data_IF_719574025677
#
_entry.id   IF_719574025677
#
_cell.length_a   1.000
_cell.length_b   1.000
_cell.length_c   1.000
_cell.angle_alpha   90.00
_cell.angle_beta   90.00
_cell.angle_gamma   90.00
#
_symmetry.space_group_name_H-M   'P 1'
#
loop_
_entity.id
_entity.type
_entity.pdbx_description
1 polymer ?
#
# COMPACT_ATOMS: atom_id res chain seq x y z
N UNK A 1 -0.22 -64.67 30.94
CA UNK A 1 0.64 -63.94 29.63
C UNK A 1 0.53 -64.58 27.98
N UNK A 2 -0.29 -63.55 27.11
CA UNK A 2 -0.68 -63.60 26.31
C UNK A 2 0.35 -63.10 25.19
N UNK A 3 0.79 -63.84 24.18
CA UNK A 3 1.66 -63.63 23.21
C UNK A 3 1.68 -62.10 21.89
N UNK A 4 2.29 -62.03 22.08
CA UNK A 4 1.70 -60.11 20.90
C UNK A 4 2.13 -61.49 19.40
N UNK A 5 1.05 -61.07 18.51
CA UNK A 5 0.93 -61.31 17.03
C UNK A 5 1.24 -59.97 16.49
N UNK A 6 2.83 -60.45 16.07
CA UNK A 6 3.06 -59.94 14.83
C UNK A 6 2.77 -59.67 13.22
N UNK A 7 1.99 -58.51 13.15
CA UNK A 7 1.15 -58.30 12.39
C UNK A 7 2.19 -58.41 11.05
N UNK A 8 1.94 -59.39 9.73
CA UNK A 8 2.98 -59.89 8.81
C UNK A 8 3.59 -58.03 7.79
N UNK A 9 4.79 -58.05 7.83
CA UNK A 9 5.64 -56.94 7.33
C UNK A 9 4.71 -56.45 5.89
N UNK A 10 4.25 -57.39 5.28
CA UNK A 10 3.81 -57.12 3.72
C UNK A 10 2.54 -56.82 3.52
N UNK A 11 1.86 -56.77 4.80
CA UNK A 11 0.28 -55.78 4.66
C UNK A 11 0.82 -54.71 5.30
N UNK A 12 1.99 -54.07 5.78
CA UNK A 12 2.26 -52.88 5.80
C UNK A 12 2.90 -52.10 4.45
N UNK A 13 3.60 -53.19 3.34
CA UNK A 13 4.45 -52.43 2.43
C UNK A 13 3.64 -52.36 1.15
N UNK A 14 2.39 -53.24 1.45
CA UNK A 14 1.00 -53.40 0.52
C UNK A 14 0.49 -52.04 0.33
N UNK A 15 -0.28 -51.37 1.72
CA UNK A 15 -0.70 -50.21 1.97
C UNK A 15 0.16 -48.96 1.70
N UNK A 16 1.21 -49.64 1.72
CA UNK A 16 1.93 -47.79 2.01
C UNK A 16 2.51 -47.48 -0.13
N UNK A 17 2.47 -49.45 -0.37
CA UNK A 17 2.22 -49.29 -2.47
C UNK A 17 0.88 -48.98 -2.79
N UNK A 18 -0.46 -49.38 -2.41
CA UNK A 18 -1.33 -49.02 -2.54
C UNK A 18 -1.51 -46.64 -2.49
N UNK A 19 -1.08 -46.46 -1.19
CA UNK A 19 -1.02 -45.13 -0.48
C UNK A 19 -0.02 -44.56 -2.36
N UNK A 20 1.01 -45.35 -2.40
CA UNK A 20 1.56 -44.02 -3.22
C UNK A 20 1.32 -44.47 -4.89
N UNK A 21 0.91 -45.10 -5.18
CA UNK A 21 0.16 -45.58 -6.42
C UNK A 21 -1.24 -44.67 -6.63
N UNK A 22 -2.38 -44.63 -5.50
CA UNK A 22 -3.25 -43.33 -5.44
C UNK A 22 -2.82 -42.04 -5.34
N UNK A 23 -1.75 -41.80 -4.57
CA UNK A 23 -0.91 -40.38 -4.83
C UNK A 23 -0.48 -39.95 -5.89
N UNK A 24 0.17 -41.05 -7.12
CA UNK A 24 0.46 -40.86 -8.03
C UNK A 24 -0.88 -40.42 -9.33
N UNK A 25 -1.37 -41.17 -9.28
CA UNK A 25 -3.24 -40.99 -10.34
C UNK A 25 -3.51 -39.39 -9.75
N UNK A 26 -4.06 -39.49 -8.20
CA UNK A 26 -4.30 -38.20 -7.41
C UNK A 26 -4.09 -37.26 -7.21
N UNK A 27 -2.56 -37.09 -7.77
CA UNK A 27 -1.12 -35.98 -8.29
C UNK A 27 -1.60 -35.65 -9.19
N UNK A 28 -1.73 -36.53 -10.54
CA UNK A 28 -1.89 -35.79 -11.88
C UNK A 28 -3.48 -35.25 -12.16
N UNK A 29 -4.08 -36.06 -11.79
CA UNK A 29 -5.80 -35.35 -11.48
C UNK A 29 -5.98 -34.00 -10.85
N UNK A 30 -5.06 -34.07 -9.34
CA UNK A 30 -5.00 -32.58 -8.71
C UNK A 30 -4.33 -31.43 -9.48
N UNK A 31 -2.96 -31.63 -10.48
CA UNK A 31 -2.38 -30.92 -11.04
C UNK A 31 -2.87 -30.63 -12.18
N UNK A 32 -3.59 -31.81 -12.93
CA UNK A 32 -4.47 -31.34 -14.32
C UNK A 32 -5.55 -30.09 -13.62
N UNK A 33 -6.43 -30.55 -12.58
CA UNK A 33 -7.39 -29.55 -11.69
C UNK A 33 -6.90 -28.26 -11.39
N UNK A 34 -5.21 -27.90 -10.61
CA UNK A 34 -4.72 -27.29 -10.69
C UNK A 34 -4.13 -26.36 -12.10
N UNK A 35 -3.61 -26.90 -12.79
CA UNK A 35 -3.77 -26.15 -14.24
C UNK A 35 -4.68 -26.04 -15.29
N UNK A 36 -5.87 -26.29 -15.01
CA UNK A 36 -7.32 -25.76 -15.59
C UNK A 36 -7.86 -24.60 -14.99
N UNK A 37 -7.51 -24.71 -13.53
CA UNK A 37 -8.01 -23.74 -12.65
C UNK A 37 -7.13 -22.48 -12.81
N UNK A 38 -5.75 -22.67 -12.81
CA UNK A 38 -4.77 -21.61 -13.32
C UNK A 38 -5.01 -21.30 -14.86
N UNK A 39 -5.06 -22.14 -15.40
CA UNK A 39 -6.04 -22.09 -17.32
C UNK A 39 -6.94 -21.10 -16.85
N UNK A 40 -7.88 -21.30 -16.46
CA UNK A 40 -8.75 -20.60 -16.45
C UNK A 40 -9.32 -19.27 -15.48
N UNK A 41 -8.23 -19.03 -14.40
CA UNK A 41 -8.25 -17.76 -13.87
C UNK A 41 -7.17 -17.10 -14.55
N UNK A 42 -6.16 -17.51 -15.17
CA UNK A 42 -5.45 -16.79 -16.02
C UNK A 42 -6.29 -16.34 -17.51
N UNK A 43 -7.52 -17.47 -17.86
CA UNK A 43 -7.93 -16.76 -19.18
C UNK A 43 -9.57 -15.82 -18.91
N UNK A 44 -9.63 -15.78 -17.28
CA UNK A 44 -10.78 -14.92 -16.98
C UNK A 44 -9.54 -13.60 -16.73
N UNK A 45 -8.39 -13.61 -16.14
CA UNK A 45 -7.72 -12.20 -15.94
C UNK A 45 -6.61 -11.87 -16.50
N UNK A 46 -6.30 -12.50 -17.75
CA UNK A 46 -5.31 -12.62 -18.80
C UNK A 46 -5.87 -11.44 -19.67
N UNK A 47 -6.66 -11.23 -20.53
CA UNK A 47 -7.60 -9.71 -21.07
C UNK A 47 -6.77 -8.90 -19.54
N UNK A 48 -6.74 -9.06 -18.52
CA UNK A 48 -6.60 -7.73 -17.83
C UNK A 48 -4.50 -8.15 -17.15
N UNK A 49 -4.14 -8.88 -17.51
CA UNK A 49 -2.85 -9.68 -17.50
C UNK A 49 -1.67 -9.48 -18.45
N UNK A 50 -2.72 -9.12 -19.83
CA UNK A 50 -1.32 -9.10 -20.98
C UNK A 50 -0.55 -8.10 -20.57
N UNK A 51 0.77 -8.65 -20.91
CA UNK A 51 1.94 -7.71 -20.49
C UNK A 51 2.50 -6.80 -21.97
N UNK A 52 1.70 -7.52 -23.02
CA UNK A 52 1.85 -6.86 -24.56
C UNK A 52 0.65 -6.33 -24.93
N UNK A 53 -0.05 -5.80 -23.80
CA UNK A 53 -0.37 -4.21 -23.89
C UNK A 53 0.01 -3.01 -24.14
N UNK A 54 0.68 -2.22 -25.36
CA UNK A 54 1.11 -1.24 -25.35
C UNK A 54 0.98 -0.39 -23.96
N UNK A 55 2.38 -0.02 -22.97
CA UNK A 55 2.11 1.10 -21.93
C UNK A 55 0.93 1.53 -22.03
N UNK A 56 -0.39 1.70 -21.52
CA UNK A 56 -1.33 1.54 -21.44
C UNK A 56 -1.30 3.24 -21.00
N UNK A 57 -1.30 4.16 -21.15
CA UNK A 57 -1.00 5.84 -21.10
C UNK A 57 -2.21 5.95 -20.17
N UNK A 58 -1.89 6.64 -19.20
CA UNK A 58 -2.96 7.44 -18.27
C UNK A 58 -3.55 8.35 -18.40
N UNK A 59 -3.58 8.37 -19.95
CA UNK A 59 -4.31 9.53 -20.64
C UNK A 59 -5.62 8.80 -21.04
N UNK A 60 -4.98 7.21 -21.72
CA UNK A 60 -5.97 6.32 -22.00
C UNK A 60 -6.86 5.99 -20.80
N UNK A 61 -6.51 5.93 -20.00
CA UNK A 61 -7.56 5.03 -18.67
C UNK A 61 -8.08 6.30 -18.14
N UNK A 62 -8.18 7.74 -18.50
CA UNK A 62 -8.82 8.69 -18.43
C UNK A 62 -9.77 8.28 -19.34
N UNK A 63 -10.20 8.42 -20.00
CA UNK A 63 -11.87 7.99 -21.25
C UNK A 63 -12.33 6.91 -20.69
N UNK A 64 -11.10 5.60 -20.36
CA UNK A 64 -11.77 4.32 -20.20
C UNK A 64 -12.76 3.84 -19.54
N UNK A 65 -14.03 3.40 -19.56
CA UNK A 65 -15.10 2.86 -19.14
C UNK A 65 -15.01 2.35 -17.67
N UNK A 66 -15.66 2.31 -16.65
CA UNK A 66 -15.21 2.03 -15.01
C UNK A 66 -15.45 0.37 -15.22
N UNK A 67 -14.22 0.09 -14.76
CA UNK A 67 -14.36 -1.72 -15.00
C UNK A 67 -15.42 -2.44 -13.94
N UNK A 68 -15.97 -3.01 -14.85
CA UNK A 68 -16.87 -3.95 -14.09
C UNK A 68 -18.12 -3.25 -13.62
N UNK A 69 -18.54 -2.33 -14.29
CA UNK A 69 -19.94 -1.40 -14.28
C UNK A 69 -21.06 -1.96 -14.45
N UNK A 70 -21.25 -2.92 -15.45
CA UNK A 70 -22.36 -3.70 -15.90
C UNK A 70 -22.55 -4.61 -14.88
N UNK A 71 -21.36 -4.81 -13.89
CA UNK A 71 -21.87 -6.24 -12.70
C UNK A 71 -22.94 -5.49 -11.73
N UNK A 72 -22.48 -3.98 -11.60
CA UNK A 72 -23.65 -3.20 -10.35
C UNK A 72 -25.19 -3.31 -11.05
N UNK A 73 -26.05 -3.68 -10.17
CA UNK A 73 -27.35 -3.39 -10.10
C UNK A 73 -27.92 -2.35 -10.68
N UNK A 74 -29.13 -2.36 -11.46
CA UNK A 74 -29.50 -0.51 -11.87
C UNK A 74 -29.93 0.11 -10.63
N UNK A 75 -30.25 -0.04 -9.45
CA UNK A 75 -30.45 0.44 -8.19
C UNK A 75 -29.37 0.95 -7.53
N UNK A 76 -28.33 0.53 -7.75
CA UNK A 76 -27.29 0.53 -7.66
C UNK A 76 -26.61 1.92 -7.30
N UNK A 77 -27.05 3.57 -5.98
CA UNK A 77 -26.40 4.47 -5.86
C UNK A 77 -25.04 5.04 -6.37
N UNK A 78 -24.31 4.04 -6.77
CA UNK A 78 -22.56 4.20 -7.14
C UNK A 78 -22.82 4.55 -8.53
N UNK A 79 -24.09 2.97 -9.05
CA UNK A 79 -24.17 3.52 -10.41
C UNK A 79 -24.27 4.84 -11.09
N UNK A 80 -25.40 5.22 -10.51
CA UNK A 80 -26.18 6.50 -10.52
C UNK A 80 -24.99 7.53 -10.83
N UNK A 81 -24.31 8.10 -9.64
CA UNK A 81 -23.04 8.65 -9.53
C UNK A 81 -22.38 8.20 -10.56
N UNK A 82 -21.74 6.98 -10.78
CA UNK A 82 -20.79 7.21 -11.98
C UNK A 82 -21.36 7.38 -13.52
N UNK A 83 -22.68 7.79 -13.61
CA UNK A 83 -23.57 8.34 -15.14
C UNK A 83 -22.96 10.00 -14.62
N UNK A 84 -23.37 10.34 -13.56
CA UNK A 84 -22.96 11.68 -13.21
C UNK A 84 -21.71 12.17 -13.78
N UNK A 85 -21.05 11.48 -12.59
CA UNK A 85 -19.48 11.85 -12.97
C UNK A 85 -18.62 11.70 -14.58
N UNK A 86 -19.62 11.04 -15.16
CA UNK A 86 -19.19 10.80 -16.61
C UNK A 86 -19.94 11.81 -17.56
N UNK A 87 -20.97 12.72 -17.04
CA UNK A 87 -21.63 13.98 -17.43
C UNK A 87 -20.84 15.13 -17.25
N UNK A 88 -20.18 14.67 -16.49
CA UNK A 88 -19.22 15.84 -15.72
C UNK A 88 -19.34 16.48 -14.65
N UNK A 89 -20.43 16.24 -13.86
CA UNK A 89 -21.08 16.74 -12.87
C UNK A 89 -20.30 16.70 -11.58
N UNK A 90 -20.33 17.85 -11.06
CA UNK A 90 -19.48 17.67 -9.84
C UNK A 90 -19.97 17.03 -8.58
N UNK A 91 -19.10 16.46 -7.79
CA UNK A 91 -19.45 15.38 -6.58
C UNK A 91 -19.80 16.37 -5.48
N UNK A 92 -21.12 16.06 -4.81
CA UNK A 92 -21.35 16.85 -3.45
C UNK A 92 -20.89 16.16 -2.45
N UNK A 93 -20.70 16.44 -1.03
CA UNK A 93 -20.17 15.88 0.28
C UNK A 93 -20.93 14.89 0.41
N UNK A 94 -22.54 14.81 0.21
CA UNK A 94 -23.38 13.34 0.10
C UNK A 94 -22.89 11.93 -0.51
N UNK A 95 -22.75 12.82 -1.59
CA UNK A 95 -21.92 12.01 -2.68
C UNK A 95 -20.66 11.18 -2.26
N UNK A 96 -19.86 12.05 -1.93
CA UNK A 96 -18.17 11.68 -1.15
C UNK A 96 -18.49 11.11 0.25
N UNK A 97 -19.56 11.17 1.14
CA UNK A 97 -19.64 10.47 2.35
C UNK A 97 -19.84 8.80 1.97
N UNK A 98 -20.78 8.96 0.73
CA UNK A 98 -22.03 7.78 0.10
C UNK A 98 -20.69 6.60 -0.80
N UNK A 99 -19.82 7.52 -1.34
CA UNK A 99 -18.10 6.27 -1.77
C UNK A 99 -17.34 6.14 -0.65
N UNK A 100 -16.96 6.92 0.78
CA UNK A 100 -16.23 6.59 1.62
C UNK A 100 -16.57 5.34 2.41
N UNK A 101 -18.13 5.42 2.23
CA UNK A 101 -18.53 4.27 3.02
C UNK A 101 -18.83 3.06 2.00
N UNK A 102 -18.77 3.39 1.04
CA UNK A 102 -18.73 2.19 0.01
C UNK A 102 -16.93 1.60 -0.51
N UNK A 103 -16.07 2.40 -0.40
CA UNK A 103 -14.85 1.91 0.36
C UNK A 103 -14.32 1.30 1.64
N UNK A 104 -15.11 1.64 2.10
CA UNK A 104 -14.82 1.51 3.68
C UNK A 104 -15.12 -0.20 4.07
N UNK A 105 -16.57 -0.57 3.57
CA UNK A 105 -16.93 -2.31 3.83
C UNK A 105 -16.51 -2.62 2.95
N UNK A 106 -15.26 -3.55 2.46
CA UNK A 106 -14.42 -4.65 1.87
C UNK A 106 -14.97 -5.87 1.97
N UNK A 107 -16.58 -6.13 1.92
CA UNK A 107 -16.81 -7.04 1.69
C UNK A 107 -16.74 -8.17 0.26
N UNK A 108 -16.86 -9.38 0.26
CA UNK A 108 -16.76 -10.22 -0.77
C UNK A 108 -17.77 -9.96 -2.21
N UNK A 109 -18.98 -9.28 -1.41
CA UNK A 109 -20.19 -9.25 -2.88
C UNK A 109 -19.88 -7.32 -3.01
N UNK A 110 -19.21 -6.37 -2.51
CA UNK A 110 -19.28 -5.22 -2.84
C UNK A 110 -17.65 -4.55 -3.10
N UNK A 111 -16.68 -5.36 -3.55
CA UNK A 111 -15.99 -5.24 -4.07
C UNK A 111 -15.40 -4.31 -5.63
N UNK A 112 -16.86 -5.00 -6.00
CA UNK A 112 -16.67 -3.62 -7.01
C UNK A 112 -17.12 -2.33 -7.29
N UNK A 113 -18.26 -2.67 -6.11
CA UNK A 113 -18.54 -1.22 -5.84
C UNK A 113 -17.32 -0.14 -5.59
N UNK A 114 -16.48 -0.95 -4.41
CA UNK A 114 -15.29 0.00 -3.89
C UNK A 114 -13.80 0.49 -5.34
N UNK A 115 -14.15 -0.67 -6.49
CA UNK A 115 -13.10 -0.85 -7.56
C UNK A 115 -13.70 0.57 -8.56
N UNK A 116 -15.32 0.53 -8.51
CA UNK A 116 -15.86 1.31 -9.08
C UNK A 116 -16.09 2.97 -8.56
N UNK A 117 -15.83 2.83 -7.27
CA UNK A 117 -15.50 4.04 -6.30
C UNK A 117 -14.17 4.65 -6.78
N UNK A 118 -13.26 4.22 -6.57
CA UNK A 118 -12.40 4.38 -6.81
C UNK A 118 -11.63 5.05 -8.03
N UNK A 119 -12.50 4.59 -9.16
CA UNK A 119 -12.54 4.85 -10.52
C UNK A 119 -13.31 6.26 -10.78
N UNK A 120 -14.31 6.44 -9.85
CA UNK A 120 -15.25 7.59 -9.75
C UNK A 120 -14.41 8.84 -9.86
N UNK A 121 -13.40 8.23 -8.11
CA UNK A 121 -13.00 9.62 -7.60
C UNK A 121 -11.87 9.98 -8.36
N UNK A 122 -11.05 9.36 -9.12
CA UNK A 122 -10.40 9.76 -10.08
C UNK A 122 -10.79 10.52 -11.01
N UNK A 123 -11.69 10.83 -11.24
CA UNK A 123 -12.63 11.32 -12.79
C UNK A 123 -13.57 12.06 -12.24
N UNK A 124 -13.53 12.48 -11.17
CA UNK A 124 -14.99 13.34 -10.60
C UNK A 124 -14.35 14.61 -10.32
N UNK A 125 -15.50 16.00 -11.35
CA UNK A 125 -14.94 17.36 -10.78
C UNK A 125 -15.16 17.44 -9.46
N UNK A 126 -13.55 17.50 -8.69
CA UNK A 126 -14.08 17.76 -7.22
C UNK A 126 -14.29 19.14 -6.93
N UNK A 127 -14.52 19.58 -6.08
CA UNK A 127 -14.29 20.99 -5.23
C UNK A 127 -12.76 21.17 -4.68
N UNK A 128 -12.45 21.87 -4.83
CA UNK A 128 -10.79 21.99 -3.86
C UNK A 128 -11.15 21.69 -2.68
N UNK A 129 -12.08 22.29 -2.07
CA UNK A 129 -11.96 22.30 -0.64
C UNK A 129 -12.28 19.95 -0.49
N UNK A 130 -12.73 19.45 -1.13
CA UNK A 130 -13.06 18.20 -1.08
C UNK A 130 -12.28 17.23 -1.34
N UNK A 131 -11.19 18.26 -2.20
CA UNK A 131 -10.06 17.08 -2.89
C UNK A 131 -8.92 16.59 -1.65
N UNK A 132 -8.96 16.94 -1.04
CA UNK A 132 -8.01 16.23 0.12
C UNK A 132 -8.23 15.51 0.91
N UNK A 133 -10.16 15.32 0.81
CA UNK A 133 -10.64 13.65 1.28
C UNK A 133 -10.41 13.06 0.30
N UNK A 134 -10.92 13.34 -0.94
CA UNK A 134 -11.17 12.34 -1.86
C UNK A 134 -9.53 11.65 -1.91
N UNK A 135 -8.18 12.44 -1.79
CA UNK A 135 -6.82 11.89 -2.23
C UNK A 135 -7.11 11.26 -0.23
N UNK A 136 -7.61 11.17 0.60
CA UNK A 136 -7.32 10.44 1.44
C UNK A 136 -7.82 9.41 1.72
N UNK A 137 -8.83 9.37 0.79
CA UNK A 137 -10.11 8.32 0.83
C UNK A 137 -9.43 6.96 -0.39
N UNK A 138 -8.46 8.09 -1.07
CA UNK A 138 -8.16 7.00 -2.51
C UNK A 138 -6.35 6.25 -1.91
N UNK A 139 -5.88 7.50 -0.77
CA UNK A 139 -4.51 6.47 -0.34
C UNK A 139 -5.12 5.56 0.91
N UNK A 140 -6.03 5.38 1.20
CA UNK A 140 -6.96 4.66 2.25
C UNK A 140 -6.75 3.52 1.95
N UNK A 141 -7.46 3.54 0.26
CA UNK A 141 -7.31 2.31 -0.55
C UNK A 141 -6.25 1.97 -0.63
N UNK A 142 -4.91 2.80 -1.25
CA UNK A 142 -3.48 1.75 -1.40
C UNK A 142 -2.97 1.56 -0.88
N UNK A 143 -3.58 1.83 0.82
CA UNK A 143 -2.69 1.41 2.21
C UNK A 143 -3.44 0.02 2.45
N UNK A 144 -4.37 0.17 2.10
CA UNK A 144 -5.71 -0.71 2.29
C UNK A 144 -4.90 -2.58 2.58
N UNK A 145 -4.36 -3.08 4.12
CA UNK A 145 -3.82 -3.73 4.52
C UNK A 145 -4.09 -5.42 4.12
N UNK A 146 -3.03 -5.53 2.92
CA UNK A 146 -2.88 -6.93 2.54
C UNK A 146 -3.12 -8.00 3.71
N UNK A 147 -4.09 -8.69 4.43
CA UNK A 147 -4.05 -9.66 5.10
C UNK A 147 -3.08 -11.01 5.21
N UNK A 148 -1.79 -9.83 5.58
CA UNK A 148 -0.41 -10.31 5.90
C UNK A 148 -0.91 -12.61 6.29
N UNK A 149 -0.29 -13.07 4.99
CA UNK A 149 0.09 -14.37 5.16
C UNK A 149 0.88 -14.89 6.90
N UNK A 150 1.36 -13.72 7.19
CA UNK A 150 2.00 -13.83 8.19
C UNK A 150 1.16 -14.95 9.51
N UNK A 151 0.19 -15.05 9.69
CA UNK A 151 -0.31 -16.09 10.22
C UNK A 151 -0.82 -17.89 9.66
N UNK A 152 -0.40 -17.66 8.66
CA UNK A 152 -0.29 -18.80 7.31
C UNK A 152 0.62 -19.65 7.42
N UNK A 153 2.07 -19.17 7.59
CA UNK A 153 3.04 -19.78 7.65
C UNK A 153 2.90 -20.89 8.58
N UNK A 154 2.45 -20.39 10.17
CA UNK A 154 2.36 -21.07 11.30
C UNK A 154 0.96 -22.36 10.94
N UNK A 155 -0.06 -22.11 10.58
CA UNK A 155 -0.83 -22.83 10.13
C UNK A 155 -0.79 -23.89 9.05
N UNK A 156 0.20 -23.82 8.46
CA UNK A 156 0.86 -24.74 7.41
C UNK A 156 1.50 -25.47 7.81
N UNK A 157 2.37 -25.31 8.83
CA UNK A 157 3.20 -26.27 9.46
C UNK A 157 2.51 -27.40 10.02
N UNK A 158 1.65 -26.96 10.55
CA UNK A 158 0.55 -27.68 11.55
C UNK A 158 -0.58 -28.51 11.15
N UNK A 159 -0.93 -27.76 9.51
CA UNK A 159 -2.14 -28.21 9.19
C UNK A 159 -2.06 -28.68 8.16
N UNK A 160 -0.48 -29.03 7.27
CA UNK A 160 -0.90 -30.04 5.77
C UNK A 160 -0.33 -31.47 6.32
N UNK A 161 -0.42 -31.40 7.41
CA UNK A 161 -0.46 -33.40 7.90
C UNK A 161 -2.09 -34.03 7.58
N UNK A 162 -2.85 -33.26 8.01
CA UNK A 162 -3.99 -33.77 8.40
C UNK A 162 -5.00 -33.00 7.71
N UNK A 163 -5.00 -31.94 6.67
CA UNK A 163 -5.94 -31.24 6.09
C UNK A 163 -5.83 -30.36 4.69
N UNK A 164 -5.68 -31.01 3.92
CA UNK A 164 -4.62 -30.73 2.30
C UNK A 164 -5.91 -30.36 1.71
N UNK A 165 -7.79 -30.98 1.97
CA UNK A 165 -9.27 -30.94 1.38
C UNK A 165 -9.43 -29.28 1.61
N UNK A 166 -9.18 -29.24 2.99
CA UNK A 166 -9.49 -27.64 3.98
C UNK A 166 -8.79 -26.71 3.08
N UNK A 167 -7.38 -26.83 3.32
CA UNK A 167 -6.92 -26.23 2.85
C UNK A 167 -6.46 -25.25 1.71
N UNK A 168 -6.50 -26.34 0.65
CA UNK A 168 -6.63 -26.34 -0.72
C UNK A 168 -7.77 -24.98 -1.15
N UNK A 169 -9.34 -25.39 -0.73
CA UNK A 169 -10.56 -23.81 -0.89
C UNK A 169 -9.59 -22.38 0.00
N UNK A 170 -9.14 -22.76 0.72
CA UNK A 170 -8.62 -21.59 1.98
C UNK A 170 -7.59 -20.78 0.88
N UNK A 171 -6.85 -21.37 -0.03
CA UNK A 171 -5.43 -20.50 -0.32
C UNK A 171 -6.51 -20.02 -1.83
N UNK A 172 -7.33 -21.03 -2.19
CA UNK A 172 -7.75 -20.33 -3.57
C UNK A 172 -8.79 -19.04 -3.12
N UNK A 173 -9.48 -19.08 -2.09
CA UNK A 173 -10.49 -17.87 -1.64
C UNK A 173 -9.34 -16.92 -1.31
N UNK A 174 -8.29 -16.68 -0.75
CA UNK A 174 -6.93 -15.81 -0.48
C UNK A 174 -6.82 -14.73 -1.58
N UNK A 175 -6.30 -16.35 -2.47
CA UNK A 175 -6.01 -15.80 -3.65
C UNK A 175 -7.00 -15.11 -4.46
N UNK A 176 -7.99 -15.00 -4.88
CA UNK A 176 -8.96 -14.69 -5.56
C UNK A 176 -9.29 -13.06 -4.74
N UNK A 177 -9.50 -13.31 -3.34
CA UNK A 177 -9.72 -12.26 -2.23
C UNK A 177 -8.49 -11.32 -2.57
N UNK A 178 -7.35 -11.31 -2.64
CA UNK A 178 -6.24 -10.67 -2.79
C UNK A 178 -5.93 -9.81 -4.22
N UNK A 179 -6.16 -10.38 -5.24
CA UNK A 179 -6.56 -10.28 -6.60
C UNK A 179 -7.47 -9.02 -6.67
N UNK A 180 -9.11 -9.26 -5.75
CA UNK A 180 -10.17 -8.11 -5.48
C UNK A 180 -9.14 -7.16 -5.02
N UNK A 181 -8.78 -6.91 -4.23
CA UNK A 181 -8.32 -6.18 -3.31
C UNK A 181 -6.95 -5.25 -4.40
N UNK A 182 -5.66 -6.11 -5.27
CA UNK A 182 -5.26 -5.21 -5.92
C UNK A 182 -5.70 -4.96 -6.43
N UNK A 183 -7.28 -5.07 -7.72
CA UNK A 183 -7.76 -4.18 -8.35
C UNK A 183 -8.16 -3.07 -8.01
N UNK A 184 -8.55 -3.15 -6.50
CA UNK A 184 -9.33 -1.38 -6.12
C UNK A 184 -8.05 -0.75 -5.95
N UNK A 185 -6.73 -1.01 -5.76
CA UNK A 185 -5.70 -0.49 -5.14
C UNK A 185 -5.26 0.21 -6.40
N UNK A 186 -4.95 -1.07 -7.36
CA UNK A 186 -4.58 -0.70 -8.73
C UNK A 186 -5.35 0.43 -9.39
N UNK A 187 -6.74 0.60 -9.36
CA UNK A 187 -7.36 1.71 -9.81
C UNK A 187 -7.21 2.88 -8.88
N UNK A 188 -7.43 2.52 -7.66
CA UNK A 188 -6.64 3.79 -6.65
C UNK A 188 -5.29 4.64 -6.97
N UNK A 189 -4.76 3.49 -7.50
CA UNK A 189 -2.89 4.40 -7.82
C UNK A 189 -2.88 5.21 -9.17
N UNK A 190 -4.17 4.58 -10.12
CA UNK A 190 -4.27 5.44 -11.12
C UNK A 190 -5.11 6.35 -10.84
N UNK A 191 -6.11 6.62 -9.94
CA UNK A 191 -6.84 7.48 -9.69
C UNK A 191 -5.86 8.57 -8.89
N UNK A 192 -5.11 8.55 -8.23
CA UNK A 192 -4.25 9.11 -7.51
C UNK A 192 -3.30 10.00 -8.44
N UNK A 193 -2.52 9.23 -9.30
CA UNK A 193 -2.10 9.55 -10.58
C UNK A 193 -2.50 10.64 -11.91
N UNK A 194 -4.39 10.42 -11.97
CA UNK A 194 -4.58 11.70 -12.47
C UNK A 194 -5.17 12.77 -11.59
N UNK A 195 -4.79 12.54 -10.64
CA UNK A 195 -5.09 14.28 -9.62
C UNK A 195 -4.45 14.81 -9.53
N UNK A 196 -3.26 14.60 -9.70
CA UNK A 196 -2.04 14.88 -9.83
C UNK A 196 -1.16 14.85 -8.06
N UNK A 197 -1.58 14.10 -7.84
CA UNK A 197 -1.44 14.51 -5.94
C UNK A 197 0.06 14.02 -5.59
N UNK A 198 0.64 14.81 -5.20
CA UNK A 198 2.37 14.75 -5.01
C UNK A 198 2.45 14.11 -3.13
N UNK A 199 1.30 13.92 -2.38
CA UNK A 199 1.13 13.85 -1.09
C UNK A 199 1.21 12.43 -1.26
N UNK A 200 0.44 11.56 -2.47
CA UNK A 200 0.81 10.37 -2.60
C UNK A 200 1.51 9.61 -2.90
N UNK A 201 2.92 10.08 -3.18
CA UNK A 201 4.04 9.28 -3.87
C UNK A 201 4.17 8.49 -2.69
N UNK A 202 4.50 9.11 -1.08
CA UNK A 202 4.87 7.94 -0.43
C UNK A 202 4.04 6.33 -0.64
N UNK A 203 2.74 6.30 -0.71
CA UNK A 203 1.98 5.61 -0.83
C UNK A 203 2.37 4.55 -2.21
N UNK A 204 2.37 5.30 -3.17
CA UNK A 204 2.90 4.86 -4.86
C UNK A 204 4.14 4.11 -4.47
N UNK A 205 5.14 4.90 -4.28
CA UNK A 205 6.16 4.11 -3.58
C UNK A 205 6.23 2.64 -3.06
N UNK A 206 5.64 2.75 -2.00
CA UNK A 206 5.27 1.70 -1.03
C UNK A 206 4.13 0.38 -1.85
N UNK A 207 3.31 1.01 -2.97
CA UNK A 207 3.01 -0.26 -3.96
C UNK A 207 3.65 -0.88 -5.08
N UNK A 208 4.53 0.56 -5.49
CA UNK A 208 5.58 -0.25 -6.85
C UNK A 208 6.45 -1.11 -6.11
N UNK A 209 6.35 -1.55 -4.90
CA UNK A 209 7.73 -2.51 -4.00
C UNK A 209 6.64 -3.26 -3.68
N UNK A 210 5.41 -3.82 -4.04
CA UNK A 210 5.09 -4.89 -3.36
C UNK A 210 4.92 -6.25 -4.08
N UNK A 211 6.10 -7.30 -3.51
CA UNK A 211 6.97 -8.48 -4.39
C UNK A 211 6.20 -9.28 -4.26
N UNK A 212 5.90 -10.39 -5.79
CA UNK A 212 5.77 -11.88 -5.71
C UNK A 212 4.33 -12.52 -5.28
N UNK A 213 2.99 -11.00 -5.24
CA UNK A 213 1.68 -11.97 -4.86
C UNK A 213 1.05 -11.83 -5.97
N UNK A 214 -0.17 -12.58 -6.13
CA UNK A 214 -1.21 -12.90 -7.26
C UNK A 214 -1.90 -11.61 -7.08
N UNK A 215 -1.64 -11.10 -8.64
CA UNK A 215 -2.55 -9.65 -9.31
C UNK A 215 -1.56 -8.16 -8.75
N UNK A 216 -0.43 -8.54 -7.82
CA UNK A 216 0.34 -7.35 -7.71
C UNK A 216 1.09 -6.70 -8.98
N UNK A 217 1.25 -7.15 -10.05
CA UNK A 217 1.97 -7.71 -11.43
C UNK A 217 1.49 -5.63 -11.48
N UNK A 218 -0.05 -5.53 -11.80
CA UNK A 218 -0.75 -4.57 -12.37
C UNK A 218 -1.00 -3.15 -11.38
N UNK A 219 -0.75 -3.71 -10.09
CA UNK A 219 -0.67 -2.81 -9.15
C UNK A 219 0.98 -2.11 -9.57
N UNK A 220 1.83 -2.74 -9.59
CA UNK A 220 3.09 -2.21 -9.47
C UNK A 220 3.53 -1.77 -10.80
N UNK A 221 3.10 -2.23 -12.05
CA UNK A 221 3.44 -1.10 -13.19
C UNK A 221 2.66 0.24 -13.21
N UNK A 222 0.92 0.27 -12.86
CA UNK A 222 0.34 1.57 -12.86
C UNK A 222 0.81 2.13 -11.45
N UNK A 223 1.25 1.61 -10.38
CA UNK A 223 2.32 2.93 -9.40
C UNK A 223 3.47 3.09 -9.89
N UNK A 224 3.88 2.62 -10.65
CA UNK A 224 5.48 2.93 -11.00
C UNK A 224 4.94 4.43 -12.34
N UNK A 225 4.28 3.94 -13.36
CA UNK A 225 3.65 5.05 -14.34
C UNK A 225 3.42 5.94 -13.66
N UNK A 226 2.35 6.27 -12.10
CA UNK A 226 2.18 7.36 -11.43
C UNK A 226 3.30 8.10 -10.90
N UNK A 227 4.16 7.46 -10.28
CA UNK A 227 5.43 7.75 -10.14
C UNK A 227 5.63 8.21 -10.86
N UNK A 228 6.70 8.04 -11.94
CA UNK A 228 7.50 8.51 -13.50
C UNK A 228 6.69 9.93 -13.70
N UNK A 229 5.20 9.98 -13.72
CA UNK A 229 4.42 11.39 -13.62
C UNK A 229 4.47 12.68 -12.30
N UNK A 230 4.85 11.84 -11.47
CA UNK A 230 4.06 12.97 -9.75
C UNK A 230 6.14 13.46 -9.54
N UNK A 231 6.90 12.51 -9.98
CA UNK A 231 8.41 12.82 -9.21
C UNK A 231 9.49 14.05 -9.27
N UNK A 232 8.89 14.26 -10.90
CA UNK A 232 9.36 15.13 -11.11
C UNK A 232 8.93 16.84 -11.15
N UNK A 233 7.40 16.60 -10.37
CA UNK A 233 6.76 17.70 -9.79
C UNK A 233 7.19 18.14 -8.48
N UNK A 234 7.82 16.76 -7.58
CA UNK A 234 8.09 16.89 -6.22
C UNK A 234 9.32 18.41 -6.12
N UNK A 235 8.97 19.29 -5.72
CA UNK A 235 9.78 20.58 -5.35
C UNK A 235 10.56 20.89 -3.76
N UNK A 236 11.78 21.60 -4.06
CA UNK A 236 11.71 22.33 -2.52
C UNK A 236 11.04 22.32 -1.42
N UNK A 237 9.56 22.69 -1.96
CA UNK A 237 8.57 23.10 -0.89
C UNK A 237 7.95 21.75 -0.35
N UNK A 238 8.51 20.90 -1.01
CA UNK A 238 7.78 19.03 0.05
C UNK A 238 8.51 19.26 1.32
N UNK A 239 10.06 19.75 1.30
CA UNK A 239 10.69 19.31 2.19
C UNK A 239 9.90 19.11 3.75
N UNK A 240 9.92 18.28 4.31
CA UNK A 240 9.27 18.02 5.53
C UNK A 240 7.86 17.62 5.51
N UNK A 241 7.20 17.85 4.27
CA UNK A 241 5.87 17.32 4.29
C UNK A 241 5.40 15.95 3.90
N UNK A 242 6.58 15.20 3.32
CA UNK A 242 6.74 13.91 2.75
C UNK A 242 6.80 13.38 4.54
N UNK A 243 6.07 12.11 4.85
CA UNK A 243 6.22 11.09 5.74
C UNK A 243 7.61 10.68 5.63
N UNK A 244 7.66 10.42 7.15
CA UNK A 244 9.37 9.97 6.79
C UNK A 244 9.39 8.15 6.18
N UNK A 245 8.35 7.54 5.89
CA UNK A 245 7.91 6.80 5.31
C UNK A 245 8.11 6.49 4.17
N UNK A 246 7.81 7.26 3.64
CA UNK A 246 7.70 7.63 1.92
C UNK A 246 9.27 7.76 1.74
N UNK A 247 9.58 8.75 2.41
CA UNK A 247 10.94 9.02 2.07
C UNK A 247 11.64 7.53 2.25
N UNK A 248 11.78 6.69 3.18
CA UNK A 248 11.99 5.70 2.95
C UNK A 248 11.67 4.49 1.86
N UNK A 249 10.18 4.65 2.02
CA UNK A 249 9.66 4.11 0.49
C UNK A 249 10.36 4.11 -0.59
N UNK A 250 10.97 5.73 -0.74
CA UNK A 250 11.40 6.03 -1.80
C UNK A 250 13.38 5.06 -2.41
N UNK A 251 13.53 5.42 -1.02
CA UNK A 251 14.61 4.86 -1.01
C UNK A 251 14.84 3.24 -1.19
N UNK A 252 13.93 2.70 -0.78
CA UNK A 252 13.83 1.04 -0.97
C UNK A 252 13.35 0.83 -2.26
N UNK A 253 13.07 1.96 -3.32
CA UNK A 253 12.63 1.57 -4.61
C UNK A 253 14.11 1.72 -5.44
N UNK A 254 15.19 2.48 -4.91
CA UNK A 254 16.33 2.17 -5.84
C UNK A 254 16.85 0.70 -5.43
N UNK A 255 16.66 0.54 -4.62
CA UNK A 255 17.67 -1.28 -4.35
C UNK A 255 16.42 -2.26 -5.29
N UNK A 256 15.78 -1.73 -6.05
CA UNK A 256 14.65 -2.87 -6.85
C UNK A 256 15.12 -2.45 -8.30
N UNK A 257 15.38 -3.57 -9.28
CA UNK A 257 15.99 -3.68 -10.20
C UNK A 257 15.31 -2.43 -11.32
N UNK A 258 14.31 -1.57 -10.90
CA UNK A 258 13.45 -1.33 -12.37
C UNK A 258 14.53 -0.09 -12.35
N UNK A 259 15.35 0.15 -13.65
CA UNK A 259 16.17 1.30 -13.96
C UNK A 259 15.48 2.33 -14.41
N UNK A 260 14.34 2.43 -14.72
CA UNK A 260 13.71 3.85 -15.46
C UNK A 260 12.68 4.46 -13.96
N UNK A 261 13.06 4.15 -12.77
CA UNK A 261 12.64 5.13 -12.00
C UNK A 261 13.59 5.63 -11.29
N UNK A 262 15.27 5.13 -11.29
CA UNK A 262 16.11 5.66 -10.34
C UNK A 262 16.48 7.09 -10.43
N UNK A 263 16.49 7.24 -11.87
CA UNK A 263 17.15 8.96 -12.09
C UNK A 263 15.36 9.85 -11.48
N UNK A 264 14.10 9.44 -11.56
CA UNK A 264 13.56 10.54 -11.21
C UNK A 264 13.02 10.10 -9.82
N UNK A 265 13.57 9.07 -9.28
CA UNK A 265 13.51 8.94 -7.54
C UNK A 265 15.00 9.82 -7.08
N UNK A 266 16.13 9.86 -7.71
CA UNK A 266 17.14 10.11 -7.09
C UNK A 266 16.67 11.91 -7.18
N UNK A 267 16.25 12.44 -8.55
CA UNK A 267 15.96 13.92 -8.27
C UNK A 267 15.16 14.29 -7.25
N UNK A 268 13.64 13.29 -6.79
CA UNK A 268 13.33 13.64 -5.89
C UNK A 268 13.46 13.49 -4.29
N UNK A 269 14.90 12.62 -4.56
CA UNK A 269 15.36 12.78 -2.71
C UNK A 269 16.46 13.65 -2.40
N UNK A 270 16.67 14.20 -4.09
CA UNK A 270 17.24 15.56 -3.84
C UNK A 270 16.75 16.57 -3.36
N UNK A 271 15.62 16.62 -3.02
CA UNK A 271 14.40 18.04 -2.93
C UNK A 271 13.89 17.61 -1.28
N UNK A 272 13.30 16.22 -1.32
CA UNK A 272 12.97 15.95 -0.31
C UNK A 272 14.17 14.85 1.03
N UNK A 273 14.86 14.43 0.34
CA UNK A 273 15.72 13.97 1.06
C UNK A 273 16.68 14.36 2.29
N UNK A 274 16.83 13.77 3.58
CA UNK A 274 17.02 13.99 4.57
C UNK A 274 18.72 12.97 4.91
N UNK A 275 18.83 13.02 6.24
CA UNK A 275 20.15 12.04 7.02
C UNK A 275 19.54 10.30 6.70
N UNK A 276 18.52 9.96 6.29
CA UNK A 276 17.70 8.91 6.47
C UNK A 276 18.63 8.10 4.67
N UNK A 277 18.71 9.18 4.05
CA UNK A 277 18.63 8.63 2.41
C UNK A 277 20.28 8.64 2.09
N UNK A 278 20.96 9.08 2.74
CA UNK A 278 22.60 9.43 3.11
C UNK A 278 23.12 8.09 2.36
N UNK A 279 22.74 7.07 3.00
CA UNK A 279 23.10 5.21 3.07
C UNK A 279 22.41 4.74 1.37
N UNK A 280 21.13 4.99 1.03
CA UNK A 280 21.09 4.35 0.25
C UNK A 280 21.43 5.16 -1.43
N UNK A 281 21.43 6.64 -1.50
CA UNK A 281 22.35 6.79 -2.40
C UNK A 281 23.39 7.13 -2.87
N UNK A 282 24.18 6.87 -1.13
CA UNK A 282 25.71 6.54 -1.46
C UNK A 282 25.70 5.14 -2.39
N UNK A 283 24.92 4.30 -1.98
CA UNK A 283 25.20 2.54 -2.40
C UNK A 283 25.16 2.93 -3.82
N UNK A 284 24.35 3.60 -4.37
CA UNK A 284 24.29 4.21 -5.46
C UNK A 284 24.99 4.43 -6.77
N UNK A 285 26.81 4.83 -5.79
CA UNK A 285 27.66 5.90 -6.16
C UNK A 285 28.65 4.58 -6.81
N UNK A 286 28.59 3.19 -6.04
CA UNK A 286 29.33 2.28 -6.72
C UNK A 286 29.58 1.64 -8.10
N UNK A 287 30.63 0.69 -8.03
CA UNK A 287 30.65 0.32 -9.66
C UNK A 287 29.54 -0.96 -9.32
N UNK A 288 28.66 -0.71 -10.76
CA UNK A 288 27.67 -1.82 -10.90
C UNK A 288 26.42 -1.19 -10.97
N UNK A 289 26.05 0.43 -11.07
CA UNK A 289 25.15 1.18 -11.32
C UNK A 289 25.48 1.77 -12.80
N UNK A 290 24.43 1.69 -13.84
CA UNK A 290 24.90 2.46 -15.14
C UNK A 290 24.99 4.05 -14.61
N UNK A 291 26.06 4.55 -15.69
CA UNK A 291 27.14 5.86 -15.47
C UNK A 291 26.37 6.98 -15.13
N UNK A 292 25.12 7.29 -15.85
CA UNK A 292 23.79 8.34 -15.76
C UNK A 292 23.09 8.43 -14.24
N UNK A 293 23.16 7.11 -13.91
CA UNK A 293 22.37 7.15 -12.22
C UNK A 293 23.70 7.60 -11.45
N UNK A 294 25.15 6.94 -12.14
CA UNK A 294 25.91 6.96 -10.80
C UNK A 294 26.27 8.73 -10.50
N UNK A 295 26.39 8.82 -11.47
CA UNK A 295 26.79 10.80 -11.62
C UNK A 295 25.59 11.52 -11.04
N UNK A 296 24.12 10.92 -11.29
CA UNK A 296 22.93 11.89 -10.56
C UNK A 296 23.39 11.21 -9.36
N UNK A 297 23.80 10.07 -8.87
CA UNK A 297 24.12 10.06 -7.27
C UNK A 297 24.65 10.77 -6.59
N UNK A 298 26.05 11.08 -7.16
CA UNK A 298 27.36 11.88 -6.68
C UNK A 298 26.66 13.14 -6.48
N UNK A 299 25.52 13.84 -7.18
CA UNK A 299 25.54 15.33 -7.38
C UNK A 299 24.42 15.33 -5.80
N UNK A 300 23.59 14.19 -6.18
CA UNK A 300 22.56 14.45 -5.04
C UNK A 300 23.24 14.04 -4.02
N UNK A 301 24.05 13.23 -3.49
CA UNK A 301 24.94 13.23 -2.93
C UNK A 301 25.42 13.91 -1.14
N UNK A 302 26.06 14.67 -2.51
CA UNK A 302 26.45 16.45 -2.00
C UNK A 302 25.51 17.04 -1.23
N UNK A 303 24.34 17.23 -1.91
CA UNK A 303 23.10 17.91 -1.52
C UNK A 303 22.59 17.65 -0.07
N UNK A 304 22.04 16.09 0.03
CA UNK A 304 21.82 15.86 1.37
C UNK A 304 22.50 15.08 2.26
N UNK A 305 24.12 15.42 2.15
CA UNK A 305 24.93 14.83 2.70
C UNK A 305 24.75 16.65 3.65
N UNK A 306 25.07 17.36 2.91
CA UNK A 306 25.26 19.00 3.74
C UNK A 306 24.51 19.22 4.41
N UNK A 307 22.91 18.59 3.59
CA UNK A 307 21.70 18.86 4.25
C UNK A 307 21.92 18.31 5.64
N UNK A 308 22.20 17.15 6.17
CA UNK A 308 21.69 15.86 7.23
C UNK A 308 22.86 16.73 7.99
N UNK A 309 24.10 17.36 7.66
CA UNK A 309 24.83 17.86 9.06
C UNK A 309 24.39 18.83 9.46
N UNK A 310 23.41 19.96 8.41
CA UNK A 310 22.79 20.85 9.03
C UNK A 310 21.67 20.31 10.01
N UNK A 311 20.79 19.44 9.58
CA UNK A 311 20.00 18.87 10.56
C UNK A 311 20.53 18.09 11.86
N UNK A 312 21.71 17.75 11.58
CA UNK A 312 22.47 17.11 12.85
C UNK A 312 22.71 18.63 14.00
N UNK A 313 23.53 19.34 13.13
CA UNK A 313 23.36 20.77 14.06
C UNK A 313 22.60 21.60 14.61
N UNK A 314 21.32 21.66 13.53
CA UNK A 314 20.26 22.06 14.59
C UNK A 314 19.98 21.32 15.90
N UNK A 315 19.90 20.54 15.77
CA UNK A 315 19.29 19.20 16.59
C UNK A 315 20.54 19.23 17.94
N UNK A 316 21.71 19.22 17.63
CA UNK A 316 22.67 19.87 18.72
C UNK A 316 22.21 20.82 19.52
N UNK A 317 21.86 22.81 18.86
CA UNK A 317 21.40 23.36 19.16
C UNK A 317 19.91 23.24 20.30
N UNK A 318 19.18 22.73 19.84
CA UNK A 318 18.76 22.23 20.22
C UNK A 318 17.78 21.26 21.78
N UNK A 319 19.41 20.79 22.16
CA UNK A 319 19.16 19.97 23.26
C UNK A 319 19.80 21.44 23.97
N UNK A 320 18.52 21.03 24.92
CA UNK A 320 18.69 21.97 26.04
C UNK A 320 20.07 21.70 26.80
N UNK A 321 20.94 22.81 27.28
CA UNK A 321 22.29 22.65 28.11
C UNK A 321 22.26 21.89 28.90
N UNK A 322 21.71 19.98 29.24
CA UNK A 322 22.15 19.17 30.27
C UNK A 322 23.74 19.41 30.58
N UNK A 323 23.93 20.72 30.97
CA UNK A 323 24.72 20.87 32.25
C UNK A 323 25.44 19.39 32.60
N UNK A 324 26.85 19.14 32.11
CA UNK A 324 26.83 17.94 32.66
C UNK A 324 27.78 17.75 34.41
N UNK A 325 26.72 18.19 35.18
CA UNK A 325 26.95 17.88 36.58
C UNK A 325 25.36 19.09 37.34
N UNK A 326 24.67 18.92 36.73
CA UNK A 326 23.21 19.55 37.19
C UNK A 326 22.76 18.44 38.24
N UNK A 327 23.03 18.07 39.22
CA UNK A 327 22.33 16.98 40.18
C UNK A 327 20.74 17.19 39.77
N UNK A 328 20.18 16.07 39.52
CA UNK A 328 18.72 16.17 39.30
C UNK A 328 18.03 15.91 40.78
N UNK A 329 18.27 16.87 41.59
CA UNK A 329 18.01 16.12 43.04
C UNK A 329 17.47 17.91 43.15
N UNK A 330 18.04 19.33 42.58
CA UNK A 330 17.63 20.52 43.05
C UNK A 330 16.83 21.87 41.90
N UNK A 331 16.01 20.99 41.55
CA UNK A 331 14.86 21.50 40.30
C UNK A 331 13.61 21.17 40.80
N UNK A 332 13.25 20.32 41.72
CA UNK A 332 11.92 20.70 42.22
C UNK A 332 12.12 21.27 43.63
N UNK A 333 11.96 22.62 43.66
CA UNK A 333 11.24 23.42 44.85
C UNK A 333 9.93 22.71 45.01
N UNK A 334 9.30 21.66 46.09
CA UNK A 334 8.17 21.19 45.78
C UNK A 334 7.51 22.87 45.66
N UNK A 335 6.79 22.64 45.27
CA UNK A 335 5.70 24.07 44.75
C UNK A 335 4.50 22.95 46.24
N UNK A 336 4.70 23.51 47.21
CA UNK A 336 4.02 23.48 48.52
C UNK A 336 2.55 23.69 47.75
N UNK A 337 2.08 22.98 47.87
CA UNK A 337 0.48 23.24 47.72
C UNK A 337 -0.39 24.17 48.27
N UNK A 338 -0.55 24.99 47.43
CA UNK A 338 -1.00 26.34 48.40
C UNK A 338 -2.54 25.14 48.92
N UNK A 339 -3.11 25.94 50.47
CA UNK A 339 -3.82 25.25 51.07
C UNK A 339 -4.93 25.27 50.33
N UNK A 340 -5.58 23.77 50.39
CA UNK A 340 -7.31 23.85 50.05
C UNK A 340 -8.14 25.05 50.43
N UNK A 341 -8.09 26.22 49.73
CA UNK A 341 -8.59 27.03 50.21
C UNK A 341 -9.99 27.63 48.99
N UNK A 342 -10.70 26.71 49.05
CA UNK A 342 -12.35 27.44 47.96
C UNK A 342 -11.94 27.49 46.13
N UNK A 343 -12.41 26.46 45.56
CA UNK A 343 -12.52 26.30 44.33
C UNK A 343 -14.02 27.58 44.04
N UNK A 344 -14.06 28.20 44.45
CA UNK A 344 -15.64 28.81 44.16
C UNK A 344 -15.41 29.89 43.52
N UNK A 345 -14.15 30.81 43.75
CA UNK A 345 -13.83 32.16 43.17
C UNK A 345 -13.51 32.37 41.83
N UNK A 346 -13.80 31.68 41.18
CA UNK A 346 -12.79 31.61 39.57
C UNK A 346 -13.81 31.63 38.37
N UNK A 347 -15.05 31.95 38.52
CA UNK A 347 -16.06 32.14 38.04
C UNK A 347 -16.09 33.77 37.09
N UNK A 348 -15.45 34.14 36.10
CA UNK A 348 -15.42 35.05 35.37
C UNK A 348 -16.85 35.09 34.86
N UNK A 349 -18.11 36.17 35.16
CA UNK A 349 -18.87 36.41 34.53
C UNK A 349 -18.80 37.13 32.86
N UNK A 350 -19.04 36.38 31.86
CA UNK A 350 -19.32 36.48 30.55
C UNK A 350 -20.44 37.48 30.51
N UNK A 351 -20.34 38.57 30.43
CA UNK A 351 -21.30 39.95 30.31
C UNK A 351 -21.34 39.85 28.54
N UNK A 352 -22.74 40.10 28.15
CA UNK A 352 -22.53 39.58 26.57
C UNK A 352 -22.71 40.79 26.09
N UNK A 353 -22.44 41.36 25.02
CA UNK A 353 -22.05 42.39 24.03
C UNK A 353 -23.29 41.98 23.04
N UNK A 354 -24.87 41.84 22.79
CA UNK A 354 -25.40 42.38 21.74
C UNK A 354 -25.53 43.18 20.97
N UNK A 355 -25.09 43.36 19.58
CA UNK A 355 -25.22 44.33 18.67
C UNK A 355 -25.43 44.03 17.30
#
# INVERSE_FOLDING_TARGET
>A
MAKPTSLPVWRIMLTMRLITETSATMGERVRRGILRIEGAITRRTAPLLSPSRKRLDLEDRRTAPPPRFGDLPLSDPIRSMVVRVRAGEPLTEADLSALRDAVGKLDRRNWVRSLVTAWALGRARVDPSLRDRVIETLASCLQMRQYAMNGCTTTLAVGCLFNSLISLPWLIYMMVRDGRVNAIRTEAAASLALLDCEWAVGDLAHAARVRNRPGSIALREVATMALQRLLPRTGPDHYGRLSPTAVTSLCLLLDQAHSDLHLPVLEALKHVGGSSTVTAVAAMTNEGWPAATREKAREVLEIVTARAEREREASRLLRPAQAPGSPEDILLRPVEAPPSGDVELLVRPVEGDEG
#
